data_IF_252863266712
#
_entry.id   IF_252863266712
#
_cell.length_a   1.000
_cell.length_b   1.000
_cell.length_c   1.000
_cell.angle_alpha   90.00
_cell.angle_beta   90.00
_cell.angle_gamma   90.00
#
_symmetry.space_group_name_H-M   'P 1'
#
loop_
_entity.id
_entity.type
_entity.pdbx_description
1 polymer ?
#
# COMPACT_ATOMS: atom_id res chain seq x y z
N UNK A 1 5.12 -15.71 7.19
CA UNK A 1 5.35 -16.79 5.97
C UNK A 1 7.77 -16.22 6.23
N UNK A 2 8.61 -16.09 6.79
CA UNK A 2 9.71 -16.11 7.55
C UNK A 2 9.75 -17.31 7.99
N UNK A 3 8.71 -17.59 9.17
CA UNK A 3 8.69 -18.78 10.61
C UNK A 3 9.16 -19.95 10.17
N UNK A 4 9.28 -20.34 8.36
CA UNK A 4 9.41 -21.65 8.37
C UNK A 4 10.86 -21.78 7.60
N UNK A 5 11.81 -20.42 6.93
CA UNK A 5 12.83 -20.47 6.03
C UNK A 5 12.60 -20.81 4.84
N UNK A 6 11.25 -21.10 4.46
CA UNK A 6 11.17 -21.34 2.81
C UNK A 6 10.78 -19.90 2.50
N UNK A 7 11.10 -19.73 1.10
CA UNK A 7 11.32 -18.69 0.24
C UNK A 7 9.61 -18.88 -1.26
N UNK A 8 9.67 -17.80 -1.97
CA UNK A 8 8.57 -17.87 -3.15
C UNK A 8 8.74 -19.20 -3.69
N UNK A 9 9.90 -19.99 -3.86
CA UNK A 9 10.42 -20.70 -4.86
C UNK A 9 10.49 -21.80 -4.35
N UNK A 10 9.78 -21.87 -3.07
CA UNK A 10 9.85 -23.42 -2.37
C UNK A 10 8.29 -24.25 -2.09
N UNK A 11 7.57 -23.31 -2.50
CA UNK A 11 6.27 -23.74 -3.11
C UNK A 11 6.10 -24.57 -4.23
N UNK A 12 5.12 -25.64 -4.12
CA UNK A 12 4.55 -26.07 -5.67
C UNK A 12 3.08 -25.22 -5.75
N UNK A 13 3.42 -24.15 -5.80
CA UNK A 13 1.92 -23.06 -6.98
C UNK A 13 1.23 -23.65 -8.05
N UNK A 14 -0.01 -23.89 -8.23
CA UNK A 14 -0.73 -24.30 -9.12
C UNK A 14 -0.76 -23.22 -10.20
N UNK A 15 -0.76 -22.07 -9.43
CA UNK A 15 -0.69 -20.45 -10.22
C UNK A 15 -0.07 -19.75 -9.46
N UNK A 16 1.45 -19.27 -8.93
CA UNK A 16 1.81 -18.30 -8.43
C UNK A 16 1.04 -16.80 -8.27
N UNK A 17 1.10 -16.28 -6.67
CA UNK A 17 0.30 -15.57 -6.59
C UNK A 17 1.19 -14.19 -7.13
N UNK A 18 0.50 -13.10 -7.28
CA UNK A 18 1.20 -12.05 -7.49
C UNK A 18 2.03 -11.67 -6.21
N UNK A 19 2.96 -11.19 -6.10
CA UNK A 19 3.41 -10.73 -4.69
C UNK A 19 3.98 -9.25 -4.68
N UNK A 20 3.23 -8.25 -3.98
CA UNK A 20 3.09 -7.07 -3.93
C UNK A 20 4.49 -6.77 -2.81
N UNK A 21 5.21 -5.75 -3.10
CA UNK A 21 6.51 -5.32 -2.07
C UNK A 21 6.13 -3.74 -1.93
N UNK A 22 7.09 -3.50 -1.07
CA UNK A 22 7.01 -1.97 -0.90
C UNK A 22 8.26 -0.71 -1.85
N UNK A 23 7.53 -0.88 -2.75
CA UNK A 23 8.36 -0.37 -4.21
C UNK A 23 7.51 0.58 -4.68
N UNK A 24 8.31 1.26 -6.09
CA UNK A 24 7.61 2.51 -6.70
C UNK A 24 6.15 2.17 -7.23
N UNK A 25 6.14 0.69 -7.64
CA UNK A 25 4.48 0.18 -8.39
C UNK A 25 3.31 0.00 -7.12
N UNK A 26 3.91 -0.30 -6.32
CA UNK A 26 2.83 -0.37 -5.04
C UNK A 26 2.69 1.24 -4.80
N UNK A 27 3.80 1.79 -4.86
CA UNK A 27 3.34 3.40 -4.39
C UNK A 27 2.24 4.18 -6.00
N UNK A 28 2.77 3.68 -6.99
CA UNK A 28 1.73 3.92 -8.18
C UNK A 28 0.67 3.52 -8.01
N UNK A 29 0.36 2.42 -7.79
CA UNK A 29 -1.11 1.42 -7.62
C UNK A 29 -2.06 2.33 -6.21
N UNK A 30 -1.22 2.88 -5.53
CA UNK A 30 -1.20 3.55 -4.26
C UNK A 30 -2.46 5.11 -4.80
N UNK A 31 -1.27 5.88 -5.53
CA UNK A 31 -1.91 6.88 -6.23
C UNK A 31 -2.98 6.86 -7.01
N UNK A 32 -2.90 5.70 -8.18
CA UNK A 32 -3.84 5.25 -8.92
C UNK A 32 -5.76 5.23 -8.09
N UNK A 33 -5.11 4.74 -7.46
CA UNK A 33 -6.49 4.26 -6.46
C UNK A 33 -7.21 5.68 -5.43
N UNK A 34 -6.17 6.03 -4.83
CA UNK A 34 -6.49 7.74 -4.75
C UNK A 34 -6.80 8.39 -5.19
N UNK A 35 -6.27 8.92 -6.71
CA UNK A 35 -6.10 9.94 -7.33
C UNK A 35 -8.12 10.40 -7.96
N UNK A 36 -8.29 9.34 -8.34
CA UNK A 36 -9.70 9.23 -8.89
C UNK A 36 -10.75 9.42 -7.41
N UNK A 37 -10.20 9.77 -6.16
CA UNK A 37 -11.20 9.71 -4.82
C UNK A 37 -11.85 11.30 -4.47
N UNK A 38 -12.66 11.64 -4.34
CA UNK A 38 -13.28 12.98 -3.80
C UNK A 38 -12.96 13.64 -2.44
N UNK A 39 -12.57 12.22 -1.78
CA UNK A 39 -11.96 12.57 -0.32
C UNK A 39 -11.35 11.30 -0.03
N UNK A 40 -10.12 11.65 0.94
CA UNK A 40 -9.28 10.75 1.43
C UNK A 40 -9.72 9.70 2.12
N UNK A 41 -8.92 8.16 1.64
CA UNK A 41 -8.81 6.75 2.12
C UNK A 41 -8.66 6.68 3.62
N UNK A 42 -9.02 5.70 4.42
CA UNK A 42 -8.06 5.46 5.57
C UNK A 42 -7.21 4.43 5.00
N UNK A 43 -5.87 4.25 5.70
CA UNK A 43 -4.83 3.61 5.52
C UNK A 43 -5.54 1.72 5.33
N UNK A 44 -5.88 1.58 6.12
CA UNK A 44 -6.99 0.12 6.26
C UNK A 44 -7.87 0.09 4.72
N UNK A 45 -8.46 0.84 4.51
CA UNK A 45 -9.29 0.72 2.68
C UNK A 45 -8.17 0.82 1.56
N UNK A 46 -6.88 1.38 1.67
CA UNK A 46 -5.63 1.21 0.83
C UNK A 46 -5.01 -0.05 0.63
N UNK A 47 -5.08 -0.69 2.11
CA UNK A 47 -4.08 -1.47 2.43
C UNK A 47 -5.28 -2.88 2.04
N UNK A 48 -6.58 -3.16 2.26
CA UNK A 48 -7.37 -3.85 1.73
C UNK A 48 -7.61 -3.76 0.06
N UNK A 49 -7.54 -2.83 -0.79
CA UNK A 49 -7.46 -3.13 -2.41
C UNK A 49 -5.91 -3.59 -2.90
N UNK A 50 -5.11 -3.61 -1.60
CA UNK A 50 -3.89 -4.38 -2.40
C UNK A 50 -3.67 -5.43 -1.96
N UNK A 51 -4.53 -5.71 -0.92
CA UNK A 51 -4.91 -7.75 -0.49
C UNK A 51 -5.45 -8.13 -1.73
N UNK A 52 -6.61 -7.20 -2.35
CA UNK A 52 -7.46 -7.88 -3.10
C UNK A 52 -6.42 -8.09 -4.61
N UNK A 53 -5.61 -7.58 -5.20
CA UNK A 53 -4.67 -7.30 -6.24
C UNK A 53 -3.24 -8.40 -6.06
N UNK A 54 -2.75 -8.65 -4.86
CA UNK A 54 -1.72 -9.33 -4.92
C UNK A 54 -1.67 -9.98 -3.15
N UNK A 55 -0.64 -11.23 -2.87
CA UNK A 55 -0.23 -11.17 -1.69
C UNK A 55 1.53 -10.09 -0.89
N UNK A 56 0.38 -9.64 0.01
CA UNK A 56 1.54 -8.60 0.63
C UNK A 56 2.73 -9.29 1.60
N UNK A 57 3.85 -8.89 1.42
CA UNK A 57 5.01 -9.57 2.39
C UNK A 57 4.93 -8.45 3.53
N UNK A 58 4.09 -7.52 3.65
CA UNK A 58 4.53 -6.15 4.14
C UNK A 58 2.85 -6.31 5.04
N UNK A 59 2.94 -5.19 5.93
CA UNK A 59 1.87 -4.96 6.82
C UNK A 59 1.84 -3.32 6.90
N UNK A 60 0.77 -3.16 7.69
CA UNK A 60 -0.57 -1.47 7.38
C UNK A 60 0.97 -0.95 7.30
N UNK A 61 1.67 -0.86 9.14
CA UNK A 61 2.75 0.08 9.14
C UNK A 61 4.38 0.36 8.45
N UNK A 62 4.32 -1.05 7.65
CA UNK A 62 5.58 -0.63 7.07
C UNK A 62 4.89 0.44 5.25
N UNK A 63 3.53 0.06 5.28
CA UNK A 63 2.94 0.43 3.86
C UNK A 63 3.07 2.08 4.21
N UNK A 64 2.59 2.26 5.55
CA UNK A 64 2.67 3.82 6.01
C UNK A 64 4.00 4.60 5.47
N UNK A 65 4.66 3.92 6.65
CA UNK A 65 6.21 3.91 6.75
C UNK A 65 6.86 4.71 4.97
N UNK A 66 6.41 3.66 4.06
CA UNK A 66 6.84 3.64 2.74
C UNK A 66 6.02 5.21 1.81
N UNK A 67 5.02 5.24 2.13
CA UNK A 67 4.02 5.75 1.53
C UNK A 67 4.11 7.52 1.87
N UNK A 68 4.84 7.46 3.53
CA UNK A 68 4.99 8.45 4.14
C UNK A 68 6.70 9.56 3.43
N UNK A 69 7.34 8.48 2.96
CA UNK A 69 8.81 9.34 2.11
C UNK A 69 8.29 9.71 0.90
N UNK A 70 6.83 9.39 -0.01
CA UNK A 70 6.35 10.02 -0.74
C UNK A 70 5.99 10.78 -1.00
N UNK A 71 6.77 11.98 -1.69
CA UNK A 71 6.02 13.45 -1.77
C UNK A 71 4.93 13.70 -2.01
N UNK A 72 4.18 12.81 -3.15
CA UNK A 72 2.98 13.04 -3.82
C UNK A 72 1.59 12.46 -2.83
N UNK A 73 2.06 11.86 -1.62
CA UNK A 73 0.71 11.94 -0.73
C UNK A 73 0.92 12.78 0.11
N UNK A 74 -0.20 13.08 1.48
CA UNK A 74 -0.71 13.64 2.20
C UNK A 74 -0.95 12.30 3.28
N UNK A 75 -0.78 12.94 4.40
CA UNK A 75 -1.79 12.33 5.40
C UNK A 75 -2.14 12.96 6.69
N UNK A 76 -3.54 12.69 7.25
CA UNK A 76 -3.73 12.86 8.29
C UNK A 76 -4.09 12.29 9.12
N UNK A 77 -3.23 12.41 10.10
CA UNK A 77 -3.06 10.79 11.12
C UNK A 77 -4.14 11.18 12.43
N UNK A 78 -5.20 10.28 12.82
CA UNK A 78 -5.95 10.14 13.54
C UNK A 78 -5.13 9.13 14.89
N UNK A 79 -6.04 8.91 15.94
CA UNK A 79 -5.55 8.06 17.38
C UNK A 79 -4.68 7.04 17.02
N UNK A 80 -4.90 6.27 15.71
CA UNK A 80 -4.46 5.10 15.25
C UNK A 80 -3.75 4.74 13.80
N UNK A 81 -2.84 3.94 13.60
CA UNK A 81 -2.50 3.84 12.20
C UNK A 81 -3.37 3.42 11.18
N UNK A 82 -4.31 2.50 11.47
CA UNK A 82 -5.27 2.49 10.50
C UNK A 82 -6.40 3.22 10.27
N UNK A 83 -6.91 4.45 11.07
CA UNK A 83 -7.48 5.62 10.94
C UNK A 83 -6.77 6.58 10.25
N UNK A 84 -5.34 6.47 9.61
CA UNK A 84 -4.66 7.59 9.10
C UNK A 84 -5.34 7.78 7.71
N UNK A 85 -5.82 9.10 7.62
CA UNK A 85 -6.59 9.23 6.55
C UNK A 85 -5.22 9.73 5.01
N UNK A 86 -5.23 9.07 3.86
CA UNK A 86 -4.33 9.12 2.95
C UNK A 86 -5.33 9.87 1.67
N UNK A 87 -4.27 11.12 1.50
CA UNK A 87 -4.97 12.02 0.28
C UNK A 87 -3.53 11.57 -1.25
N UNK A 88 -4.05 11.89 -1.65
CA UNK A 88 -3.00 12.78 -2.82
C UNK A 88 -3.33 14.07 -3.22
N UNK A 89 -2.01 14.75 -3.41
CA UNK A 89 -1.44 15.94 -3.05
C UNK A 89 -1.83 16.65 -5.04
N UNK A 90 -2.58 17.32 -4.64
CA UNK A 90 -2.95 17.73 -5.98
C UNK A 90 -1.66 19.04 -6.87
N UNK A 91 -1.88 18.30 -8.08
CA UNK A 91 -0.08 19.42 -8.58
C UNK A 91 -1.00 20.88 -8.62
N UNK A 92 -0.16 21.62 -7.56
CA UNK A 92 -0.07 23.24 -8.04
C UNK A 92 0.30 23.46 -9.16
N UNK A 93 -0.82 23.73 -9.96
CA UNK A 93 -0.62 24.21 -11.65
C UNK A 93 0.13 25.52 -10.80
N UNK A 94 1.35 25.99 -11.56
CA UNK A 94 1.99 26.87 -11.31
C UNK A 94 1.97 28.12 -12.92
#
# INVERSE_FOLDING_TARGET
MFALGKGEKDFNWISAPKILRLNKETSDFCYDYLKGKRKGRELDDVYCQLLVDGYLIFNEEELLNHLTKDERFKFQNDTYIQGTILRVKKRMEK
#
